data_IF_736902244587
#
_entry.id   IF_736902244587
#
_cell.length_a   1.000
_cell.length_b   1.000
_cell.length_c   1.000
_cell.angle_alpha   90.00
_cell.angle_beta   90.00
_cell.angle_gamma   90.00
#
_symmetry.space_group_name_H-M   'P 1'
#
loop_
_entity.id
_entity.type
_entity.pdbx_description
1 polymer ?
#
# COMPACT_ATOMS: atom_id res chain seq x y z
N UNK A 1 -25.66 32.65 11.73
CA UNK A 1 -25.13 32.40 12.24
C UNK A 1 -24.10 30.73 12.06
N UNK A 2 -24.84 30.12 11.04
CA UNK A 2 -24.52 28.89 10.70
C UNK A 2 -23.25 29.15 9.65
N UNK A 3 -23.47 30.06 8.90
CA UNK A 3 -22.75 30.30 7.67
C UNK A 3 -20.62 30.50 8.27
N UNK A 4 -20.82 31.10 9.52
CA UNK A 4 -19.37 30.89 9.72
C UNK A 4 -18.77 29.61 10.26
N UNK A 5 -19.25 28.82 10.80
CA UNK A 5 -18.84 27.19 11.17
C UNK A 5 -18.14 26.56 10.27
N UNK A 6 -19.17 26.21 9.23
CA UNK A 6 -18.60 25.40 8.19
C UNK A 6 -17.26 25.89 7.39
N UNK A 7 -17.28 27.26 7.32
CA UNK A 7 -16.19 28.30 6.51
C UNK A 7 -15.22 28.06 7.85
N UNK A 8 -14.98 27.84 8.81
CA UNK A 8 -14.18 28.11 9.83
C UNK A 8 -13.38 26.62 9.79
N UNK A 9 -14.66 25.23 9.57
CA UNK A 9 -14.36 23.90 9.86
C UNK A 9 -13.66 24.02 8.30
N UNK A 10 -13.78 24.15 7.13
CA UNK A 10 -13.16 24.26 5.83
C UNK A 10 -11.64 24.54 5.85
N UNK A 11 -11.41 25.62 5.88
CA UNK A 11 -10.26 26.21 6.55
C UNK A 11 -9.22 25.72 7.71
N UNK A 12 -9.69 25.53 8.91
CA UNK A 12 -8.80 24.72 9.99
C UNK A 12 -8.84 23.24 9.73
N UNK A 13 -9.93 22.82 9.38
CA UNK A 13 -9.62 20.96 8.97
C UNK A 13 -9.73 21.02 7.73
N UNK A 14 -9.91 21.23 6.48
CA UNK A 14 -9.71 20.85 5.48
C UNK A 14 -8.54 21.68 4.69
N UNK A 15 -8.37 22.92 5.13
CA UNK A 15 -6.85 23.31 4.34
C UNK A 15 -5.86 22.72 5.16
N UNK A 16 -6.14 23.91 6.55
CA UNK A 16 -4.67 23.82 7.69
C UNK A 16 -4.49 22.35 7.54
N UNK A 17 -5.47 21.47 7.84
CA UNK A 17 -4.50 19.84 8.21
C UNK A 17 -4.37 19.31 6.74
N UNK A 18 -4.54 19.69 5.72
CA UNK A 18 -4.31 18.84 4.96
C UNK A 18 -2.82 19.44 4.13
N UNK A 19 -2.86 20.41 4.16
CA UNK A 19 -1.22 21.14 3.81
C UNK A 19 -0.69 20.63 5.22
N UNK A 20 -1.13 20.79 6.53
CA UNK A 20 0.02 20.40 7.39
C UNK A 20 0.21 19.05 7.82
N UNK A 21 -0.55 18.01 7.06
CA UNK A 21 -0.14 16.49 7.07
C UNK A 21 0.58 16.55 5.66
N UNK A 22 0.48 17.02 5.09
CA UNK A 22 1.59 17.15 3.48
C UNK A 22 2.82 17.26 4.22
N UNK A 23 3.17 18.79 5.57
CA UNK A 23 4.59 18.82 5.54
C UNK A 23 4.64 18.25 6.28
N UNK A 24 3.70 17.38 7.59
CA UNK A 24 4.94 16.63 8.18
C UNK A 24 5.53 15.44 7.77
N UNK A 25 4.88 15.32 6.52
CA UNK A 25 5.75 14.15 5.75
C UNK A 25 7.10 14.42 4.96
N UNK A 26 7.33 15.97 4.67
CA UNK A 26 8.07 16.61 4.20
C UNK A 26 10.21 16.47 4.48
N UNK A 27 10.19 16.30 5.96
CA UNK A 27 11.45 16.18 6.98
C UNK A 27 11.64 14.33 6.38
N UNK A 28 10.43 13.69 6.39
CA UNK A 28 11.01 11.95 6.49
C UNK A 28 11.59 12.03 4.91
N UNK A 29 10.60 12.19 3.67
CA UNK A 29 10.71 12.42 2.35
C UNK A 29 12.24 12.77 1.63
N UNK A 30 12.72 13.85 2.77
CA UNK A 30 13.63 14.68 2.44
C UNK A 30 15.06 13.62 2.49
N UNK A 31 14.63 13.39 3.94
CA UNK A 31 15.96 12.42 4.54
C UNK A 31 15.85 11.06 3.43
N UNK A 32 14.61 10.35 3.45
CA UNK A 32 14.79 8.89 2.33
C UNK A 32 15.33 9.56 1.42
N UNK A 33 15.18 10.82 0.43
CA UNK A 33 15.37 10.79 -0.69
C UNK A 33 17.17 11.36 -0.71
N UNK A 34 17.54 11.90 0.45
CA UNK A 34 18.99 12.17 0.84
C UNK A 34 19.75 10.94 0.88
N UNK A 35 19.36 10.26 1.76
CA UNK A 35 19.93 9.27 1.97
C UNK A 35 20.25 8.07 0.20
N UNK A 36 19.38 8.28 -0.40
CA UNK A 36 18.97 7.55 -2.17
C UNK A 36 20.43 8.48 -2.61
N UNK A 37 20.26 9.57 -2.61
CA UNK A 37 21.22 10.47 -3.27
C UNK A 37 22.74 9.90 -3.30
N UNK A 38 22.81 9.73 -2.01
CA UNK A 38 24.39 9.20 -1.49
C UNK A 38 24.52 8.30 -1.56
N UNK A 39 23.76 7.16 -1.47
CA UNK A 39 23.97 5.66 -1.95
C UNK A 39 23.79 5.73 -4.01
N UNK A 40 23.40 6.13 -4.49
CA UNK A 40 23.03 6.51 -5.97
C UNK A 40 24.77 7.00 -6.39
N UNK A 41 25.03 8.48 -5.95
CA UNK A 41 26.36 8.93 -6.48
C UNK A 41 27.17 8.19 -6.08
N UNK A 42 27.75 8.09 -5.17
CA UNK A 42 28.76 7.16 -4.34
C UNK A 42 28.86 5.44 -5.55
N UNK A 43 28.21 5.44 -6.17
CA UNK A 43 28.00 3.95 -6.98
C UNK A 43 28.11 2.75 -6.55
N UNK A 44 27.60 2.55 -5.03
CA UNK A 44 26.87 1.57 -4.27
C UNK A 44 25.81 1.02 -4.59
N UNK A 45 24.88 1.42 -5.73
CA UNK A 45 23.36 0.52 -5.80
C UNK A 45 23.45 -0.30 -7.05
N UNK A 46 24.53 0.19 -7.93
CA UNK A 46 25.22 -0.43 -9.03
C UNK A 46 25.61 -1.85 -8.56
N UNK A 47 26.27 -1.61 -7.47
CA UNK A 47 27.38 -2.59 -6.76
C UNK A 47 26.11 -3.61 -5.95
N UNK A 48 24.70 -3.33 -5.21
CA UNK A 48 24.36 -3.66 -4.44
C UNK A 48 23.14 -4.79 -5.63
N UNK A 49 22.59 -4.22 -6.69
CA UNK A 49 22.10 -4.92 -7.80
C UNK A 49 22.86 -5.95 -8.36
N UNK A 50 24.13 -5.70 -8.48
CA UNK A 50 25.53 -6.57 -9.48
C UNK A 50 24.76 -8.57 -8.15
N UNK A 51 25.06 -7.80 -6.48
CA UNK A 51 25.09 -8.89 -5.72
C UNK A 51 23.84 -9.57 -5.43
N UNK A 52 22.78 -9.02 -5.65
CA UNK A 52 21.67 -9.02 -5.23
C UNK A 52 20.66 -9.77 -6.87
N UNK A 53 21.43 -10.09 -7.64
CA UNK A 53 21.20 -10.35 -9.18
C UNK A 53 20.94 -11.84 -9.53
N UNK A 54 21.67 -12.54 -8.53
CA UNK A 54 21.62 -13.97 -7.78
C UNK A 54 20.38 -14.78 -7.64
N UNK A 55 20.03 -13.95 -6.23
CA UNK A 55 18.66 -14.64 -5.15
C UNK A 55 17.41 -13.92 -6.70
N UNK A 56 17.66 -12.54 -6.73
CA UNK A 56 16.78 -11.92 -7.54
C UNK A 56 15.86 -12.71 -8.35
N UNK A 57 16.72 -13.32 -9.42
CA UNK A 57 16.42 -13.82 -10.43
C UNK A 57 15.71 -15.69 -10.24
N UNK A 58 15.74 -15.64 -8.47
CA UNK A 58 15.19 -16.95 -8.15
C UNK A 58 13.99 -16.55 -8.13
N UNK A 59 13.60 -15.59 -8.12
CA UNK A 59 12.13 -15.26 -8.33
C UNK A 59 11.58 -14.56 -8.98
N UNK A 60 12.34 -14.48 -10.32
CA UNK A 60 12.17 -14.04 -11.67
C UNK A 60 12.20 -13.03 -11.92
N UNK A 61 13.10 -11.93 -11.10
CA UNK A 61 13.13 -10.33 -11.30
C UNK A 61 14.72 -10.19 -11.40
N UNK A 62 15.08 -9.29 -12.60
CA UNK A 62 16.86 -8.94 -12.67
C UNK A 62 17.19 -7.93 -10.98
N UNK A 63 18.36 -8.07 -10.71
CA UNK A 63 18.76 -7.48 -9.70
C UNK A 63 19.05 -6.09 -9.35
N UNK A 64 18.22 -5.46 -10.66
CA UNK A 64 17.97 -3.83 -10.99
C UNK A 64 16.67 -3.71 -9.69
N UNK A 65 16.02 -4.63 -9.72
CA UNK A 65 14.59 -4.90 -9.11
C UNK A 65 14.61 -5.13 -7.27
N UNK A 66 15.71 -4.90 -6.93
CA UNK A 66 15.86 -4.97 -5.13
C UNK A 66 16.17 -3.34 -4.63
N UNK A 67 16.39 -2.51 -5.65
CA UNK A 67 16.72 -0.98 -5.30
C UNK A 67 15.35 -0.67 -5.16
N UNK A 68 14.51 -0.69 -5.81
CA UNK A 68 12.62 0.16 -5.96
C UNK A 68 12.26 -0.59 -5.15
N UNK A 69 12.22 -2.16 -4.60
CA UNK A 69 12.35 -2.96 -3.21
C UNK A 69 12.40 -2.79 -2.16
N UNK A 70 13.39 -2.45 -1.87
CA UNK A 70 13.90 -1.39 -0.70
C UNK A 70 13.54 -0.13 -0.13
N UNK A 71 13.45 0.66 -1.49
CA UNK A 71 12.85 1.62 -1.13
C UNK A 71 11.42 1.78 -0.85
N UNK A 72 10.39 0.70 -1.10
CA UNK A 72 9.22 0.40 -1.01
C UNK A 72 9.37 0.29 0.78
N UNK A 73 9.92 -0.18 1.69
CA UNK A 73 10.22 0.37 3.08
C UNK A 73 10.09 1.54 3.36
N UNK A 74 10.87 2.53 2.82
CA UNK A 74 10.75 3.64 2.91
C UNK A 74 9.05 4.60 2.80
N UNK A 75 9.37 4.31 1.06
CA UNK A 75 7.80 4.85 0.82
C UNK A 75 8.02 4.24 -0.92
N UNK A 76 6.19 3.80 -1.18
CA UNK A 76 5.87 3.50 -2.55
C UNK A 76 6.12 4.03 -3.62
N UNK A 77 5.55 5.17 -3.60
CA UNK A 77 5.91 6.69 -4.63
C UNK A 77 7.48 6.71 -5.22
N UNK A 78 8.00 7.11 -4.60
CA UNK A 78 9.94 7.07 -4.86
C UNK A 78 10.46 5.43 -5.17
N UNK A 79 9.82 4.69 -4.75
CA UNK A 79 10.25 3.39 -5.10
C UNK A 79 9.71 2.69 -6.61
N UNK A 80 8.26 2.82 -6.77
CA UNK A 80 7.58 3.50 -8.35
C UNK A 80 7.94 3.82 -9.50
N UNK A 81 8.74 5.09 -8.69
CA UNK A 81 9.40 6.01 -9.85
C UNK A 81 10.82 5.67 -9.94
N UNK A 82 11.65 4.90 -9.00
CA UNK A 82 12.45 4.36 -9.55
C UNK A 82 12.29 2.78 -9.92
N UNK A 83 11.64 2.28 -10.42
CA UNK A 83 11.28 1.16 -11.07
C UNK A 83 11.73 1.43 -12.71
N UNK A 84 11.68 3.08 -13.11
CA UNK A 84 11.96 3.68 -14.36
C UNK A 84 13.36 3.10 -14.96
N UNK A 85 14.14 2.82 -14.02
CA UNK A 85 15.48 2.56 -14.50
C UNK A 85 15.79 1.16 -14.89
N UNK A 86 14.59 0.16 -14.73
CA UNK A 86 14.80 -0.75 -15.44
C UNK A 86 14.87 -0.76 -17.35
N UNK A 87 15.39 -1.49 -17.91
CA UNK A 87 15.26 -2.07 -19.37
C UNK A 87 14.04 -2.50 -19.80
N UNK A 88 13.44 -3.81 -18.57
CA UNK A 88 12.49 -4.80 -19.61
C UNK A 88 11.23 -3.91 -18.60
N UNK A 89 10.20 -4.40 -19.83
CA UNK A 89 9.13 -3.63 -19.16
C UNK A 89 8.43 -4.69 -18.15
N UNK A 90 8.54 -5.88 -18.29
CA UNK A 90 7.83 -7.23 -17.64
C UNK A 90 8.24 -7.04 -16.20
N UNK A 91 9.90 -7.17 -16.07
CA UNK A 91 10.59 -6.82 -14.55
C UNK A 91 10.28 -5.50 -14.09
N UNK A 92 9.82 -4.19 -14.88
CA UNK A 92 9.50 -2.98 -14.39
C UNK A 92 8.15 -3.06 -13.68
N UNK A 93 7.32 -4.05 -14.22
CA UNK A 93 5.49 -3.83 -14.01
C UNK A 93 5.54 -5.59 -12.79
N UNK A 94 6.50 -6.13 -12.79
CA UNK A 94 6.56 -7.12 -11.78
C UNK A 94 6.95 -6.49 -10.82
N UNK A 95 8.14 -5.60 -10.69
CA UNK A 95 8.51 -5.20 -9.41
C UNK A 95 7.61 -4.02 -9.21
N UNK A 96 6.86 -2.92 -9.61
CA UNK A 96 5.69 -2.81 -9.59
C UNK A 96 4.63 -2.70 -8.55
N UNK A 97 4.35 -3.73 -9.48
CA UNK A 97 3.18 -5.57 -8.22
C UNK A 97 3.31 -5.84 -7.17
N UNK A 98 4.65 -5.76 -7.44
CA UNK A 98 5.15 -6.18 -5.40
C UNK A 98 5.72 -5.09 -4.47
N UNK A 99 5.65 -3.80 -4.86
CA UNK A 99 6.11 -2.70 -4.20
C UNK A 99 5.33 -2.32 -2.55
N UNK A 100 3.92 -2.89 -2.98
CA UNK A 100 2.81 -2.45 -2.06
C UNK A 100 2.78 -3.47 -0.98
N UNK A 101 3.47 -4.50 -1.24
CA UNK A 101 3.52 -5.18 0.03
C UNK A 101 4.97 -5.25 0.89
N UNK A 102 6.06 -4.38 0.10
CA UNK A 102 6.40 -3.48 2.00
C UNK A 102 6.04 -2.62 2.75
N UNK A 103 6.24 -2.93 3.56
CA UNK A 103 5.43 -2.58 5.17
C UNK A 103 5.88 -0.54 4.48
N UNK A 104 5.76 -0.19 4.10
CA UNK A 104 6.14 1.69 4.21
C UNK A 104 5.92 2.05 5.42
N UNK A 105 7.16 3.31 5.74
CA UNK A 105 7.00 4.14 7.04
C UNK A 105 5.90 4.80 7.50
N UNK A 106 4.60 5.14 6.96
CA UNK A 106 3.39 5.55 7.00
C UNK A 106 2.20 4.81 7.68
N UNK A 107 2.85 3.43 7.85
CA UNK A 107 2.25 2.44 8.29
C UNK A 107 2.30 2.27 9.71
N UNK A 108 3.77 2.28 9.91
CA UNK A 108 4.04 2.61 11.39
C UNK A 108 3.26 3.05 12.45
N UNK A 109 2.72 4.23 12.24
CA UNK A 109 1.68 5.01 13.45
C UNK A 109 0.92 3.64 13.66
N UNK A 110 0.58 3.58 12.83
CA UNK A 110 -1.15 2.70 12.59
C UNK A 110 -0.63 1.34 13.44
N UNK A 111 0.35 0.69 13.06
CA UNK A 111 1.19 -0.52 13.89
C UNK A 111 1.50 -0.08 15.43
N UNK A 112 2.03 0.96 15.64
CA UNK A 112 2.17 1.58 16.96
C UNK A 112 0.99 1.91 17.59
N UNK A 113 0.05 2.24 17.66
CA UNK A 113 -1.30 2.39 18.01
C UNK A 113 -1.91 1.30 18.45
N UNK A 114 -2.13 0.43 17.43
CA UNK A 114 -2.81 -0.86 17.65
C UNK A 114 -2.11 -1.71 18.58
N UNK A 115 -0.89 -1.85 17.88
CA UNK A 115 0.07 -2.94 18.87
C UNK A 115 0.31 -2.70 20.39
N UNK A 116 0.37 -1.28 20.79
CA UNK A 116 0.36 -0.39 21.42
C UNK A 116 -0.47 -0.62 22.90
N UNK A 117 -1.62 -0.67 22.00
CA UNK A 117 -3.12 -1.12 22.84
C UNK A 117 -3.38 -2.00 23.26
N UNK A 118 -3.38 -3.30 22.41
CA UNK A 118 -3.69 -4.56 22.37
C UNK A 118 -2.55 -5.33 22.90
N UNK A 119 -1.07 -5.20 22.37
CA UNK A 119 0.14 -6.32 22.49
C UNK A 119 1.19 -4.97 23.15
N UNK A 120 0.75 -4.64 24.42
CA UNK A 120 2.18 -3.61 24.93
C UNK A 120 3.06 -4.49 25.42
N UNK A 121 3.00 -5.78 25.97
CA UNK A 121 4.35 -6.57 26.33
C UNK A 121 5.30 -6.92 25.03
N UNK A 122 4.44 -7.35 24.09
CA UNK A 122 5.16 -8.00 22.88
C UNK A 122 4.91 -7.07 21.69
N UNK A 123 4.92 -6.07 21.62
CA UNK A 123 4.57 -4.69 20.98
C UNK A 123 5.30 -4.83 19.88
N UNK A 124 6.94 -5.20 20.13
CA UNK A 124 8.05 -5.08 18.98
C UNK A 124 7.99 -6.37 17.99
N UNK A 125 7.42 -7.42 18.45
CA UNK A 125 7.23 -9.31 17.68
C UNK A 125 6.59 -8.98 16.89
N UNK A 126 4.67 -8.18 17.25
CA UNK A 126 3.64 -7.69 16.21
C UNK A 126 4.30 -7.13 15.01
N UNK A 127 4.97 -5.97 15.39
CA UNK A 127 5.10 -5.64 14.14
C UNK A 127 6.21 -6.01 13.64
N UNK A 128 7.62 -6.80 14.20
CA UNK A 128 8.34 -7.37 13.08
C UNK A 128 7.71 -8.67 12.31
N UNK A 129 6.56 -9.14 13.44
CA UNK A 129 5.99 -10.41 12.77
C UNK A 129 4.67 -9.11 11.32
N UNK A 130 5.07 -8.54 11.26
CA UNK A 130 3.85 -7.36 9.87
C UNK A 130 4.74 -7.45 8.84
N UNK A 131 5.78 -7.13 9.76
CA UNK A 131 7.12 -7.28 7.90
C UNK A 131 7.60 -8.12 7.49
N UNK A 132 7.88 -9.44 8.45
CA UNK A 132 7.93 -10.90 7.80
C UNK A 132 6.74 -11.27 7.01
N UNK A 133 5.65 -11.25 7.46
CA UNK A 133 4.08 -11.51 6.72
C UNK A 133 4.52 -10.69 5.26
N UNK A 134 4.76 -9.50 5.27
CA UNK A 134 4.35 -8.68 4.15
C UNK A 134 6.12 -8.80 3.12
N UNK A 135 6.76 -9.25 3.42
CA UNK A 135 8.09 -9.87 2.72
C UNK A 135 7.89 -11.30 2.44
N UNK A 136 7.22 -12.32 3.08
CA UNK A 136 7.02 -13.33 2.88
C UNK A 136 6.02 -13.30 1.55
N UNK A 137 5.11 -12.50 1.84
CA UNK A 137 3.89 -12.73 0.83
C UNK A 137 4.44 -12.13 -0.67
N UNK A 138 4.89 -10.69 -0.59
CA UNK A 138 5.91 -10.37 -2.07
C UNK A 138 6.64 -11.47 -2.30
N UNK A 139 7.34 -11.88 -1.50
CA UNK A 139 8.19 -13.46 -2.58
C UNK A 139 6.67 -14.22 -3.10
N UNK A 140 5.71 -14.70 -2.24
CA UNK A 140 5.38 -15.73 -2.70
C UNK A 140 4.34 -15.21 -4.35
N UNK A 141 4.03 -14.31 -4.10
CA UNK A 141 3.55 -13.67 -5.30
C UNK A 141 4.17 -13.21 -6.27
N UNK A 142 5.90 -12.75 -6.09
CA UNK A 142 6.39 -12.47 -7.63
C UNK A 142 6.53 -14.21 -7.97
N UNK A 143 6.86 -15.58 -7.10
CA UNK A 143 6.72 -16.68 -7.06
C UNK A 143 5.42 -17.13 -8.23
N UNK A 144 4.67 -16.36 -8.11
CA UNK A 144 2.93 -17.01 -8.58
C UNK A 144 2.93 -16.36 -10.12
N UNK A 145 3.35 -14.70 -9.60
CA UNK A 145 4.01 -14.23 -11.24
C UNK A 145 4.80 -14.77 -12.41
N UNK A 146 5.98 -15.17 -11.45
CA UNK A 146 7.10 -15.81 -12.31
C UNK A 146 6.67 -17.21 -13.19
N UNK A 147 5.81 -17.97 -12.46
CA UNK A 147 4.95 -18.92 -13.16
C UNK A 147 4.28 -18.55 -14.45
N UNK A 148 3.72 -17.78 -13.91
CA UNK A 148 2.37 -17.54 -14.60
C UNK A 148 2.74 -16.57 -16.03
N UNK A 149 4.23 -15.98 -15.84
CA UNK A 149 4.57 -15.30 -16.96
C UNK A 149 5.88 -15.96 -18.21
N UNK A 150 5.43 -17.23 -18.20
CA UNK A 150 6.26 -18.52 -18.75
C UNK A 150 6.95 -17.79 -20.52
N UNK A 151 8.04 -16.86 -20.15
CA UNK A 151 8.86 -16.68 -21.40
C UNK A 151 10.03 -16.12 -21.02
N UNK A 152 11.09 -17.44 -21.85
CA UNK A 152 12.37 -17.30 -21.11
C UNK A 152 13.12 -16.41 -21.61
N UNK A 153 13.01 -15.51 -21.99
CA UNK A 153 13.83 -14.38 -22.13
C UNK A 153 14.21 -13.77 -21.19
N UNK A 154 15.19 -14.40 -20.34
CA UNK A 154 16.74 -13.76 -19.38
C UNK A 154 17.42 -13.22 -20.53
N UNK A 155 17.39 -11.77 -20.51
CA UNK A 155 18.47 -10.91 -20.87
C UNK A 155 19.15 -10.90 -19.94
N UNK A 156 20.65 -11.27 -20.25
CA UNK A 156 21.62 -11.04 -19.89
C UNK A 156 21.71 -9.64 -19.21
N UNK A 157 22.00 -10.00 -17.76
CA UNK A 157 22.44 -8.34 -16.70
C UNK A 157 23.95 -8.05 -17.10
N UNK A 158 24.20 -7.36 -17.99
CA UNK A 158 25.27 -6.66 -17.87
C UNK A 158 25.01 -5.15 -17.51
N UNK A 159 25.82 -4.97 -16.53
CA UNK A 159 25.95 -3.98 -15.86
C UNK A 159 27.64 -3.42 -15.75
N UNK A 160 27.30 -1.95 -15.90
CA UNK A 160 29.26 -1.53 -15.91
C UNK A 160 29.07 -0.77 -14.44
N UNK A 161 30.27 -1.77 -13.87
CA UNK A 161 30.34 -1.08 -12.60
C UNK A 161 31.00 0.34 -12.22
N UNK A 162 30.27 1.40 -11.95
CA UNK A 162 30.99 2.61 -11.55
C UNK A 162 31.95 2.71 -10.64
N UNK A 163 33.20 3.21 -10.82
CA UNK A 163 34.21 3.72 -9.71
C UNK A 163 33.09 4.23 -8.58
N UNK A 164 34.05 3.93 -7.41
CA UNK A 164 33.22 4.85 -6.15
C UNK A 164 33.81 5.83 -6.27
N UNK A 165 32.89 7.02 -6.00
CA UNK A 165 33.45 8.11 -6.09
C UNK A 165 32.64 8.91 -4.55
N UNK A 166 33.30 10.13 -4.19
CA UNK A 166 32.72 10.70 -2.76
C UNK A 166 31.73 11.96 -3.31
N UNK A 167 30.54 11.42 -3.16
CA UNK A 167 29.14 12.33 -3.49
C UNK A 167 30.06 13.94 -2.97
N UNK A 168 29.25 14.86 -3.94
CA UNK A 168 29.42 16.37 -4.33
C UNK A 168 28.38 16.47 -3.15
N UNK A 169 28.43 17.15 -1.60
CA UNK A 169 27.58 18.05 -1.13
C UNK A 169 26.61 18.80 -2.10
N UNK A 170 27.02 19.35 -3.11
CA UNK A 170 26.43 20.35 -3.83
C UNK A 170 25.43 19.66 -5.08
N UNK A 171 25.91 18.50 -5.41
CA UNK A 171 25.33 17.45 -6.03
C UNK A 171 23.74 16.88 -5.52
N UNK A 172 24.10 16.48 -4.29
CA UNK A 172 23.40 15.52 -3.64
C UNK A 172 22.35 16.62 -3.10
N UNK A 173 22.45 17.96 -2.96
CA UNK A 173 21.76 18.94 -2.34
C UNK A 173 20.78 19.11 -3.34
N UNK A 174 21.22 19.41 -4.63
CA UNK A 174 20.65 19.61 -5.89
C UNK A 174 19.67 18.49 -6.38
N UNK A 175 20.26 17.63 -6.08
CA UNK A 175 18.91 16.08 -6.68
C UNK A 175 17.77 15.60 -5.97
N UNK A 176 18.30 15.99 -4.09
CA UNK A 176 17.42 16.09 -3.18
C UNK A 176 16.42 16.71 -3.74
N UNK A 177 16.60 18.21 -3.57
CA UNK A 177 15.36 19.35 -3.45
C UNK A 177 14.78 19.20 -4.89
N UNK A 178 15.39 18.94 -5.74
CA UNK A 178 14.45 18.59 -7.45
C UNK A 178 13.84 17.20 -7.09
N UNK A 179 13.86 16.18 -6.44
CA UNK A 179 13.02 15.27 -6.03
C UNK A 179 11.92 15.47 -5.18
N UNK A 180 12.47 16.71 -4.36
CA UNK A 180 11.20 16.94 -3.35
C UNK A 180 10.34 17.80 -3.64
N UNK A 181 10.57 18.81 -4.76
CA UNK A 181 9.68 19.34 -5.55
C UNK A 181 8.89 18.78 -6.50
N UNK A 182 9.23 18.02 -7.00
CA UNK A 182 8.67 16.89 -7.99
C UNK A 182 7.65 16.61 -7.04
N UNK A 183 8.19 15.69 -5.61
CA UNK A 183 7.22 14.86 -4.70
C UNK A 183 5.81 16.19 -4.59
N UNK A 184 6.15 17.41 -4.56
CA UNK A 184 5.12 18.26 -3.30
C UNK A 184 4.41 18.70 -4.63
N UNK A 185 4.94 18.93 -5.96
CA UNK A 185 4.26 18.80 -6.76
C UNK A 185 2.98 18.05 -7.04
N UNK A 186 3.17 16.69 -7.58
CA UNK A 186 2.57 15.63 -8.16
C UNK A 186 1.82 15.30 -6.73
N UNK A 187 2.19 14.72 -5.56
CA UNK A 187 2.03 13.74 -4.54
C UNK A 187 1.34 14.63 -3.70
N UNK A 188 1.96 15.35 -3.20
CA UNK A 188 1.29 17.05 -2.58
C UNK A 188 -0.37 17.44 -3.12
N UNK A 189 -0.06 17.76 -4.30
CA UNK A 189 -1.68 18.06 -5.11
C UNK A 189 -2.61 17.39 -4.81
N UNK A 190 -2.30 16.04 -4.90
CA UNK A 190 -3.30 15.12 -4.72
C UNK A 190 -3.95 14.61 -3.18
N UNK A 191 -2.75 14.13 -2.59
CA UNK A 191 -3.26 14.73 -1.30
C UNK A 191 -3.91 15.28 -0.86
N UNK A 192 -3.78 17.19 -0.86
CA UNK A 192 -4.46 17.88 -1.04
C UNK A 192 -5.86 17.85 -1.37
N UNK A 193 -6.06 17.53 -2.39
CA UNK A 193 -7.44 17.55 -2.85
C UNK A 193 -8.21 16.51 -2.36
N UNK A 194 -7.46 15.48 -2.41
CA UNK A 194 -8.07 14.44 -1.19
C UNK A 194 -8.42 14.55 -0.49
N UNK A 195 -7.71 15.37 0.64
CA UNK A 195 -8.07 15.93 2.00
C UNK A 195 -8.89 16.79 1.93
N UNK A 196 -9.43 17.22 1.15
CA UNK A 196 -10.61 18.99 1.14
C UNK A 196 -11.55 17.67 0.94
N UNK A 197 -11.82 16.90 -0.02
CA UNK A 197 -12.67 15.98 -0.55
C UNK A 197 -13.23 14.89 0.82
N UNK A 198 -12.16 14.51 1.19
CA UNK A 198 -12.47 14.37 2.58
C UNK A 198 -13.14 14.63 3.71
N UNK A 199 -12.77 15.74 3.88
CA UNK A 199 -13.37 16.83 5.18
C UNK A 199 -15.12 17.16 4.56
N UNK A 200 -14.79 17.53 2.96
CA UNK A 200 -16.45 17.73 2.54
C UNK A 200 -17.69 16.17 3.26
N UNK A 201 -16.76 14.59 2.93
CA UNK A 201 -17.75 13.64 2.55
C UNK A 201 -17.48 13.58 4.53
N UNK A 202 -16.95 14.33 5.60
CA UNK A 202 -17.01 13.74 7.03
C UNK A 202 -17.92 15.01 7.69
N UNK A 203 -18.09 16.47 7.06
CA UNK A 203 -18.75 17.35 7.73
C UNK A 203 -20.10 17.21 6.78
N UNK A 204 -20.45 17.22 5.44
CA UNK A 204 -21.88 16.53 4.82
C UNK A 204 -22.42 15.59 5.30
N UNK A 205 -24.04 15.56 5.59
CA UNK A 205 -25.03 14.80 5.23
C UNK A 205 -24.95 14.19 3.61
N UNK A 206 -26.21 13.62 2.93
CA UNK A 206 -26.71 13.50 2.12
C UNK A 206 -27.31 14.41 1.51
N UNK A 207 -27.87 15.27 2.25
CA UNK A 207 -28.69 16.82 2.39
C UNK A 207 -28.32 17.82 2.10
N UNK A 208 -26.86 17.93 1.82
CA UNK A 208 -26.03 18.85 2.18
C UNK A 208 -25.66 19.84 3.66
N UNK A 209 -26.29 19.24 4.29
CA UNK A 209 -26.43 20.09 6.05
C UNK A 209 -25.19 19.42 6.27
N UNK A 210 -24.45 20.52 7.05
CA UNK A 210 -23.41 20.34 8.18
C UNK A 210 -23.85 19.95 9.36
N UNK A 211 -22.88 18.46 9.45
CA UNK A 211 -22.85 17.87 10.65
C UNK A 211 -21.79 17.97 11.47
N UNK A 212 -21.99 17.64 13.23
CA UNK A 212 -21.16 17.46 13.87
C UNK A 212 -21.49 16.00 14.23
N UNK A 213 -21.89 15.27 13.70
CA UNK A 213 -21.74 13.83 14.38
C UNK A 213 -21.68 13.24 13.12
N UNK A 214 -20.25 12.53 13.21
CA UNK A 214 -19.45 12.07 11.99
C UNK A 214 -20.40 10.54 11.40
N UNK A 215 -21.41 9.58 12.54
CA UNK A 215 -22.03 8.26 12.02
C UNK A 215 -22.86 9.26 10.86
N UNK A 216 -23.70 10.08 11.11
CA UNK A 216 -24.45 10.73 10.13
C UNK A 216 -23.98 11.10 8.88
N UNK A 217 -22.19 11.74 8.75
CA UNK A 217 -22.18 12.09 7.54
C UNK A 217 -22.20 11.00 6.16
N UNK A 218 -21.42 11.71 5.20
CA UNK A 218 -22.04 10.61 3.76
C UNK A 218 -20.78 9.88 4.07
N UNK A 219 -19.33 9.84 4.55
CA UNK A 219 -18.39 9.17 4.75
C UNK A 219 -18.98 7.97 5.86
N UNK A 220 -19.86 7.83 6.93
CA UNK A 220 -20.31 7.13 7.94
C UNK A 220 -21.29 6.40 7.55
N UNK A 221 -22.08 6.42 6.51
CA UNK A 221 -23.30 6.11 5.67
C UNK A 221 -22.30 5.10 4.94
N UNK A 222 -21.10 5.68 4.17
CA UNK A 222 -20.67 4.62 3.15
C UNK A 222 -19.70 3.76 3.85
N UNK A 223 -19.20 4.25 5.16
CA UNK A 223 -18.30 2.78 6.25
C UNK A 223 -19.71 1.72 6.60
N UNK A 224 -20.44 2.49 6.80
CA UNK A 224 -21.88 1.51 7.52
C UNK A 224 -22.28 0.40 6.12
N UNK A 225 -22.64 1.19 5.45
CA UNK A 225 -22.86 -0.02 3.97
C UNK A 225 -21.96 -1.15 3.75
N UNK A 226 -20.38 -0.52 3.92
CA UNK A 226 -19.49 -1.57 3.67
C UNK A 226 -18.99 -2.40 4.85
N UNK A 227 -19.01 -1.68 6.11
CA UNK A 227 -19.06 -2.73 7.14
C UNK A 227 -19.29 -3.92 7.20
N UNK A 228 -20.43 -4.55 6.94
CA UNK A 228 -21.04 -5.86 6.20
C UNK A 228 -19.60 -6.73 5.64
N UNK A 229 -19.06 -6.12 4.76
CA UNK A 229 -17.90 -7.17 3.93
C UNK A 229 -16.63 -7.41 4.91
N UNK A 230 -16.68 -6.66 5.49
CA UNK A 230 -15.47 -6.71 6.76
C UNK A 230 -15.71 -7.63 8.32
N UNK A 231 -17.28 -7.51 8.31
CA UNK A 231 -17.92 -8.85 9.82
C UNK A 231 -17.25 -10.00 9.17
N UNK A 232 -16.28 -11.04 8.53
CA UNK A 232 -15.90 -11.90 8.32
C UNK A 232 -14.70 -11.92 8.79
N UNK A 233 -14.11 -11.09 8.87
CA UNK A 233 -12.61 -10.37 9.29
C UNK A 233 -12.19 -10.23 10.36
N UNK A 234 -13.19 -9.52 11.40
CA UNK A 234 -13.99 -10.02 13.01
C UNK A 234 -13.05 -8.02 12.99
N UNK A 235 -13.25 -7.37 12.15
CA UNK A 235 -13.58 -5.76 12.50
C UNK A 235 -14.59 -5.20 11.57
N UNK A 236 -15.95 -5.85 11.35
CA UNK A 236 -17.29 -5.28 10.72
C UNK A 236 -18.02 -3.67 11.34
N UNK A 237 -16.81 -3.18 11.94
CA UNK A 237 -17.69 -1.79 12.94
C UNK A 237 -17.56 -0.50 11.52
N UNK A 238 -18.32 0.39 11.40
CA UNK A 238 -18.76 1.40 11.17
C UNK A 238 -17.49 2.68 10.92
N UNK A 239 -16.75 2.35 12.33
CA UNK A 239 -15.56 2.96 12.60
C UNK A 239 -13.89 2.22 11.76
N UNK A 240 -13.94 1.37 11.70
CA UNK A 240 -12.99 0.32 11.39
C UNK A 240 -13.08 0.75 9.23
N UNK A 241 -14.19 0.49 8.79
CA UNK A 241 -14.58 0.70 8.11
C UNK A 241 -14.25 2.06 7.16
N UNK A 242 -14.71 2.99 7.81
CA UNK A 242 -14.36 4.47 7.64
C UNK A 242 -12.56 4.45 7.78
N UNK A 243 -12.34 4.18 8.73
CA UNK A 243 -10.47 4.66 9.34
C UNK A 243 -10.07 3.60 8.10
N UNK A 244 -11.02 2.77 6.73
CA UNK A 244 -9.78 2.23 6.02
C UNK A 244 -10.08 3.19 4.92
N UNK A 245 -10.51 3.40 4.44
CA UNK A 245 -11.36 4.91 3.63
C UNK A 245 -10.67 5.69 3.44
N UNK A 246 -10.53 6.51 4.93
CA UNK A 246 -9.47 7.48 5.10
C UNK A 246 -8.12 6.84 4.50
N UNK A 247 -7.97 6.07 5.17
CA UNK A 247 -6.41 5.49 4.90
C UNK A 247 -6.08 5.04 3.13
N UNK A 248 -6.72 5.08 2.47
CA UNK A 248 -6.81 4.64 1.49
C UNK A 248 -6.14 6.16 0.90
N UNK A 249 -6.52 7.22 1.06
CA UNK A 249 -5.76 8.68 0.84
C UNK A 249 -4.59 8.80 1.46
N UNK A 250 -4.64 8.49 2.60
CA UNK A 250 -3.11 8.82 3.38
C UNK A 250 -3.00 7.78 4.88
N UNK A 251 -2.30 7.02 5.01
CA UNK A 251 -2.55 5.70 5.73
C UNK A 251 -2.28 6.20 7.39
N UNK A 252 -1.83 7.18 7.74
CA UNK A 252 -1.96 8.32 8.69
C UNK A 252 -3.48 8.77 9.35
N UNK A 253 -3.73 9.14 8.41
CA UNK A 253 -5.24 9.30 8.23
C UNK A 253 -6.32 8.11 9.49
N UNK A 254 -6.07 6.77 8.84
CA UNK A 254 -6.26 5.80 9.75
C UNK A 254 -6.25 6.18 11.45
N UNK A 255 -5.14 6.39 11.94
CA UNK A 255 -4.86 7.08 13.39
C UNK A 255 -5.54 7.94 13.43
N UNK A 256 -6.03 9.11 12.90
CA UNK A 256 -6.66 10.42 13.17
C UNK A 256 -8.06 9.87 13.07
N UNK A 257 -8.58 8.93 11.93
CA UNK A 257 -9.78 8.97 12.21
C UNK A 257 -10.16 7.99 13.54
N UNK A 258 -9.42 6.64 14.06
CA UNK A 258 -9.57 6.00 14.82
C UNK A 258 -9.32 6.89 16.31
N UNK A 259 -8.63 7.83 16.31
CA UNK A 259 -8.50 8.67 17.69
C UNK A 259 -9.82 9.80 17.75
N UNK A 260 -10.45 10.07 16.29
CA UNK A 260 -11.83 11.31 16.56
C UNK A 260 -12.66 9.66 16.64
N UNK A 261 -12.92 9.01 16.53
CA UNK A 261 -14.15 8.03 16.42
C UNK A 261 -13.68 7.43 17.85
N UNK A 262 -13.13 6.95 18.67
CA UNK A 262 -12.93 6.30 19.95
C UNK A 262 -12.71 7.80 21.10
N UNK A 263 -12.98 9.08 20.85
CA UNK A 263 -12.79 10.26 21.18
C UNK A 263 -10.82 10.19 22.11
N UNK A 264 -9.90 9.38 21.78
CA UNK A 264 -9.04 9.82 22.71
C UNK A 264 -7.73 10.55 21.95
N UNK A 265 -7.07 11.29 22.43
CA UNK A 265 -5.88 11.98 21.78
C UNK A 265 -4.88 10.63 21.46
N UNK A 266 -4.40 11.20 19.64
CA UNK A 266 -3.21 10.50 19.75
C UNK A 266 -1.96 10.01 20.49
N UNK A 267 -1.65 10.48 21.38
CA UNK A 267 -0.29 11.34 22.46
C UNK A 267 -1.32 10.41 24.15
N UNK A 268 -2.41 10.04 23.80
CA UNK A 268 -2.45 9.48 25.24
C UNK A 268 -1.78 8.09 25.41
N UNK A 269 -1.81 7.65 26.93
CA UNK A 269 -1.26 6.24 27.33
C UNK A 269 -2.20 5.45 26.37
N UNK A 270 -1.04 4.13 26.66
CA UNK A 270 -1.54 2.86 26.13
C UNK A 270 -3.04 2.24 26.27
N UNK A 271 -3.39 2.25 27.94
CA UNK A 271 -4.37 2.19 28.46
C UNK A 271 -5.67 2.55 28.07
N UNK A 272 -5.31 4.15 28.12
CA UNK A 272 -6.60 4.90 27.70
C UNK A 272 -7.00 4.71 26.09
N UNK A 273 -6.09 4.06 25.11
CA UNK A 273 -6.24 3.87 23.71
C UNK A 273 -6.83 2.65 23.86
N UNK A 274 -6.87 1.54 24.91
CA UNK A 274 -6.95 -0.06 25.03
C UNK A 274 -8.34 0.23 25.49
N UNK A 275 -8.77 0.96 25.87
CA UNK A 275 -10.24 0.96 26.76
C UNK A 275 -10.78 1.44 25.61
N UNK A 276 -10.56 2.83 25.00
CA UNK A 276 -11.48 3.44 24.03
C UNK A 276 -11.74 2.38 22.38
N UNK A 277 -10.66 1.76 22.24
CA UNK A 277 -10.55 1.09 21.47
C UNK A 277 -11.18 -0.90 21.88
N UNK A 278 -11.49 -0.90 22.82
CA UNK A 278 -11.98 -2.21 23.37
C UNK A 278 -13.90 -2.05 22.46
N UNK A 279 -14.01 -1.23 22.60
CA UNK A 279 -15.07 -1.11 21.85
C UNK A 279 -15.71 -1.34 20.20
N UNK A 280 -14.25 -1.50 19.78
CA UNK A 280 -14.47 -1.60 18.55
C UNK A 280 -13.47 -2.86 17.72
N UNK A 281 -12.42 -3.08 18.90
CA UNK A 281 -11.50 -4.49 18.60
C UNK A 281 -11.66 -4.94 19.47
N UNK A 282 -11.38 -6.35 19.12
CA UNK A 282 -10.69 -7.49 20.00
C UNK A 282 -9.46 -7.36 20.03
N UNK A 283 -8.65 -8.17 20.75
CA UNK A 283 -7.10 -8.92 19.79
C UNK A 283 -7.05 -9.22 18.72
N UNK A 284 -7.84 -10.48 18.81
CA UNK A 284 -7.93 -11.25 17.37
C UNK A 284 -7.76 -10.24 16.06
N UNK A 285 -8.91 -9.16 15.99
CA UNK A 285 -9.53 -8.18 15.16
C UNK A 285 -8.82 -7.18 14.84
N UNK A 286 -8.08 -6.97 15.82
CA UNK A 286 -6.81 -6.21 15.65
C UNK A 286 -5.85 -5.91 15.15
N UNK A 287 -5.49 -7.54 15.34
CA UNK A 287 -4.22 -8.20 14.87
C UNK A 287 -4.56 -8.29 13.24
N UNK A 288 -5.85 -8.77 12.69
CA UNK A 288 -6.54 -9.08 11.74
C UNK A 288 -6.70 -7.59 10.47
N UNK A 289 -6.96 -6.40 11.39
CA UNK A 289 -7.00 -5.14 10.88
C UNK A 289 -5.71 -4.60 10.73
N UNK A 290 -4.14 -5.20 11.24
CA UNK A 290 -3.01 -4.62 11.20
C UNK A 290 -2.89 -5.34 9.86
N UNK A 291 -3.07 -6.86 9.39
CA UNK A 291 -2.49 -7.43 8.31
C UNK A 291 -3.69 -7.27 7.33
N UNK A 292 -4.65 -6.46 7.04
CA UNK A 292 -5.62 -5.55 6.44
C UNK A 292 -4.77 -4.25 6.22
N UNK A 293 -4.08 -3.69 6.94
CA UNK A 293 -3.64 -2.31 6.55
C UNK A 293 -2.24 -2.60 6.30
N UNK A 294 -1.42 -3.44 6.50
CA UNK A 294 -0.22 -4.00 5.52
C UNK A 294 -0.55 -4.31 4.17
N UNK A 295 -1.28 -4.71 3.55
CA UNK A 295 -1.58 -5.58 2.13
C UNK A 295 -2.76 -4.89 1.60
N UNK A 296 -3.31 -4.10 2.03
CA UNK A 296 -4.28 -3.50 1.39
C UNK A 296 -4.03 -2.21 0.34
N UNK A 297 -4.58 -1.61 -0.30
CA UNK A 297 -4.29 -0.39 -1.61
C UNK A 297 -3.48 0.53 -1.19
N UNK A 298 -2.02 0.66 -1.59
CA UNK A 298 -1.62 2.35 -1.39
C UNK A 298 -2.26 3.19 -1.35
N UNK A 299 -1.37 4.24 -0.39
CA UNK A 299 -2.32 5.70 -1.08
C UNK A 299 -2.79 5.96 -2.18
N UNK A 300 -3.53 6.87 -2.32
CA UNK A 300 -3.82 7.68 -3.91
C UNK A 300 -2.42 8.09 -4.73
N UNK A 301 -1.89 9.11 -4.17
CA UNK A 301 -0.57 9.21 -4.61
C UNK A 301 0.66 7.89 -5.11
N UNK A 302 0.19 6.81 -4.11
CA UNK A 302 1.07 5.58 -4.79
C UNK A 302 0.26 4.98 -6.32
N UNK A 303 -1.03 4.90 -6.10
CA UNK A 303 -1.52 4.49 -6.90
C UNK A 303 -1.75 5.23 -8.11
N UNK A 304 -1.83 7.08 -7.94
CA UNK A 304 -1.61 7.59 -9.10
C UNK A 304 -0.15 7.25 -10.02
N UNK A 305 1.03 6.90 -8.78
CA UNK A 305 2.25 6.98 -9.50
C UNK A 305 2.18 5.56 -10.39
N UNK A 306 2.01 4.57 -9.81
CA UNK A 306 1.39 2.78 -10.06
C UNK A 306 0.90 3.17 -11.49
N UNK A 307 0.00 3.86 -11.90
CA UNK A 307 -0.79 4.50 -13.36
C UNK A 307 0.00 4.72 -13.87
N UNK A 308 0.84 5.95 -13.61
CA UNK A 308 2.06 6.35 -14.95
C UNK A 308 2.89 5.53 -14.94
N UNK A 309 4.10 4.44 -14.31
CA UNK A 309 4.73 3.84 -14.55
C UNK A 309 4.21 2.65 -15.20
N UNK A 310 3.56 1.97 -14.94
CA UNK A 310 2.68 1.39 -15.21
C UNK A 310 2.06 1.29 -17.54
N UNK A 311 1.86 2.72 -17.53
CA UNK A 311 1.34 3.04 -18.52
C UNK A 311 0.12 2.16 -19.43
N UNK A 312 -0.66 1.62 -18.68
CA UNK A 312 -1.24 0.62 -18.75
C UNK A 312 -2.58 0.94 -17.59
N UNK A 313 -3.80 0.73 -17.85
CA UNK A 313 -5.09 0.82 -16.89
C UNK A 313 -5.57 0.00 -16.58
N UNK A 314 -5.54 -1.22 -17.70
CA UNK A 314 -5.70 -3.15 -17.34
C UNK A 314 -4.71 -3.26 -16.01
N UNK A 315 -3.53 -2.78 -16.03
CA UNK A 315 -2.39 -3.21 -15.70
C UNK A 315 -2.35 -3.21 -13.61
N UNK A 316 -2.49 -1.76 -14.12
CA UNK A 316 -2.89 -0.81 -12.85
C UNK A 316 -4.10 -1.36 -11.95
N UNK A 317 -5.25 -1.42 -12.66
CA UNK A 317 -6.47 -2.06 -12.04
C UNK A 317 -6.30 -3.69 -11.88
N UNK A 318 -5.53 -4.39 -12.20
CA UNK A 318 -5.09 -5.54 -11.91
C UNK A 318 -4.54 -5.81 -10.59
N UNK A 319 -3.37 -4.95 -10.50
CA UNK A 319 -2.57 -4.28 -9.17
C UNK A 319 -3.35 -3.75 -8.11
N UNK A 320 -4.34 -3.07 -7.92
CA UNK A 320 -5.70 -2.58 -6.97
C UNK A 320 -6.28 -4.37 -6.87
N UNK A 321 -6.77 -4.19 -7.31
CA UNK A 321 -7.79 -5.79 -7.21
C UNK A 321 -6.87 -6.95 -6.75
N UNK A 322 -5.98 -6.91 -6.69
CA UNK A 322 -4.83 -8.42 -6.67
C UNK A 322 -4.25 -7.87 -4.79
N UNK A 323 -3.52 -6.69 -4.85
CA UNK A 323 -4.19 -6.01 -3.59
C UNK A 323 -5.11 -6.60 -2.46
N UNK A 324 -6.26 -5.97 -2.75
CA UNK A 324 -7.17 -6.01 -1.98
C UNK A 324 -7.79 -7.29 -1.78
N UNK A 325 -7.27 -8.26 -2.59
CA UNK A 325 -8.04 -9.91 -2.93
C UNK A 325 -6.92 -10.24 -1.44
N UNK A 326 -5.62 -10.43 -1.87
CA UNK A 326 -4.52 -10.52 -0.97
C UNK A 326 -4.79 -9.68 0.31
N UNK A 327 -4.99 -8.47 0.70
CA UNK A 327 -5.54 -8.33 1.56
C UNK A 327 -6.34 -8.86 2.78
N UNK A 328 -7.45 -8.96 1.90
CA UNK A 328 -8.90 -9.72 2.10
C UNK A 328 -8.36 -10.70 2.56
N UNK A 329 -8.10 -12.21 2.10
CA UNK A 329 -7.48 -13.14 1.94
C UNK A 329 -6.81 -13.62 3.50
N UNK A 330 -5.76 -12.85 3.33
CA UNK A 330 -4.62 -13.13 4.36
C UNK A 330 -5.19 -12.48 6.11
N UNK A 331 -6.20 -11.46 5.53
CA UNK A 331 -6.89 -10.89 6.81
C UNK A 331 -7.77 -11.88 7.47
N UNK A 332 -8.25 -12.30 7.08
CA UNK A 332 -9.22 -13.59 7.03
C UNK A 332 -8.66 -14.65 7.37
N UNK A 333 -7.73 -15.26 7.10
CA UNK A 333 -6.96 -16.38 7.78
C UNK A 333 -6.43 -16.07 8.86
N UNK A 334 -5.99 -15.11 8.89
CA UNK A 334 -5.43 -14.15 10.30
C UNK A 334 -6.23 -14.48 11.54
N UNK A 335 -7.80 -13.94 11.50
CA UNK A 335 -8.72 -14.08 11.86
C UNK A 335 -9.02 -15.47 12.56
N UNK A 336 -9.20 -16.15 11.48
CA UNK A 336 -9.89 -17.25 11.42
C UNK A 336 -8.51 -18.21 12.77
N UNK A 337 -7.03 -18.29 12.20
CA UNK A 337 -6.09 -18.57 12.63
C UNK A 337 -6.22 -18.27 14.27
N UNK A 338 -5.77 -17.10 14.49
CA UNK A 338 -6.07 -16.54 15.92
C UNK A 338 -7.46 -16.95 16.51
N UNK A 339 -8.41 -17.41 15.95
CA UNK A 339 -9.68 -17.57 16.66
C UNK A 339 -9.89 -18.71 17.07
N UNK A 340 -9.49 -19.77 16.41
CA UNK A 340 -9.23 -21.03 16.60
C UNK A 340 -8.24 -21.20 18.07
N UNK A 341 -7.35 -20.52 18.14
CA UNK A 341 -6.42 -20.69 19.55
C UNK A 341 -7.13 -19.97 20.30
N UNK A 342 -8.04 -19.02 20.27
CA UNK A 342 -9.01 -18.08 21.41
C UNK A 342 -10.51 -18.54 21.66
N UNK A 343 -10.77 -19.53 20.53
CA UNK A 343 -11.97 -20.68 20.89
C UNK A 343 -13.45 -19.15 20.17
N UNK A 344 -13.18 -18.64 19.38
CA UNK A 344 -14.55 -17.47 19.34
C UNK A 344 -14.56 -17.60 17.49
N UNK A 345 -14.08 -18.08 17.03
CA UNK A 345 -14.41 -18.88 15.35
C UNK A 345 -15.13 -20.13 15.35
N UNK A 346 -16.08 -20.02 14.37
CA UNK A 346 -16.63 -20.98 13.95
C UNK A 346 -15.86 -21.54 12.56
N UNK A 347 -15.97 -22.92 12.41
CA UNK A 347 -15.12 -23.42 11.31
C UNK A 347 -15.26 -23.43 10.17
N UNK A 348 -16.52 -23.28 10.16
CA UNK A 348 -17.32 -22.76 8.73
C UNK A 348 -16.31 -21.76 7.90
N UNK A 349 -16.12 -20.74 8.99
CA UNK A 349 -15.39 -19.41 8.02
C UNK A 349 -14.09 -19.78 7.40
N UNK A 350 -13.60 -20.42 8.42
CA UNK A 350 -11.84 -21.37 7.59
C UNK A 350 -12.30 -21.55 6.34
N UNK A 351 -13.30 -22.60 5.94
CA UNK A 351 -13.45 -23.51 5.12
C UNK A 351 -13.96 -22.44 3.27
N UNK A 352 -14.87 -21.54 4.29
CA UNK A 352 -14.51 -20.27 2.98
C UNK A 352 -13.87 -19.62 2.77
N UNK A 353 -13.00 -19.45 3.69
CA UNK A 353 -11.23 -18.52 3.47
C UNK A 353 -10.80 -19.17 2.09
N UNK A 354 -10.98 -20.62 2.41
CA UNK A 354 -9.61 -21.61 1.75
C UNK A 354 -10.52 -21.67 0.25
N UNK A 355 -11.95 -21.78 0.31
CA UNK A 355 -12.92 -21.87 -0.82
C UNK A 355 -12.61 -20.61 -1.72
N UNK A 356 -12.38 -19.16 -1.15
CA UNK A 356 -12.76 -18.05 -1.53
C UNK A 356 -10.90 -17.78 -2.34
N UNK A 357 -10.10 -18.63 -1.92
CA UNK A 357 -8.21 -18.57 -2.07
C UNK A 357 -8.58 -19.30 -3.63
N UNK A 358 -9.07 -20.68 -3.30
CA UNK A 358 -9.01 -21.39 -4.71
C UNK A 358 -9.89 -20.40 -5.86
N UNK A 359 -11.15 -20.54 -5.86
CA UNK A 359 -11.67 -19.53 -6.75
C UNK A 359 -10.85 -18.07 -7.40
N UNK A 360 -10.12 -17.69 -6.18
CA UNK A 360 -9.17 -16.48 -6.54
C UNK A 360 -8.13 -17.18 -7.82
N UNK A 361 -7.34 -18.06 -7.29
CA UNK A 361 -6.44 -18.86 -7.88
C UNK A 361 -6.97 -19.75 -9.63
N UNK A 362 -8.06 -19.99 -9.04
CA UNK A 362 -8.75 -20.45 -10.50
C UNK A 362 -9.08 -19.69 -11.44
N UNK A 363 -9.52 -18.55 -10.54
CA UNK A 363 -10.22 -17.15 -11.91
C UNK A 363 -8.62 -16.71 -12.56
N UNK A 364 -7.78 -16.65 -11.43
CA UNK A 364 -6.32 -16.32 -11.91
C UNK A 364 -5.69 -17.00 -13.40
N UNK A 365 -5.63 -18.46 -13.04
CA UNK A 365 -5.37 -19.35 -13.87
C UNK A 365 -6.10 -19.72 -15.38
N UNK A 366 -7.42 -18.79 -15.23
CA UNK A 366 -8.22 -19.12 -16.54
C UNK A 366 -7.94 -17.89 -17.35
N UNK A 367 -7.92 -16.28 -16.45
CA UNK A 367 -8.09 -14.97 -17.41
C UNK A 367 -5.96 -15.55 -18.16
N UNK A 368 -5.32 -15.96 -17.25
CA UNK A 368 -3.97 -16.89 -17.90
C UNK A 368 -3.82 -17.23 -19.19
N UNK A 369 -4.46 -18.27 -18.86
CA UNK A 369 -4.78 -19.22 -20.23
C UNK A 369 -5.51 -18.71 -21.36
N UNK A 370 -6.61 -17.90 -20.72
CA UNK A 370 -6.96 -16.60 -22.19
C UNK A 370 -5.93 -16.09 -23.12
N UNK A 371 -4.90 -15.63 -22.14
CA UNK A 371 -4.02 -14.52 -22.70
C UNK A 371 -3.00 -15.68 -23.56
N UNK A 372 -2.94 -17.29 -23.17
CA UNK A 372 -1.84 -17.92 -24.56
C UNK A 372 -2.90 -18.33 -25.47
N UNK A 373 -3.81 -18.07 -25.47
CA UNK A 373 -4.86 -19.06 -26.50
C UNK A 373 -4.83 -17.47 -27.84
N UNK A 374 -4.64 -16.34 -27.80
CA UNK A 374 -4.51 -15.58 -28.80
C UNK A 374 -3.57 -15.16 -29.33
N UNK A 375 -1.73 -15.52 -28.98
CA UNK A 375 -0.70 -15.29 -29.17
C UNK A 375 -0.78 -16.02 -30.95
N UNK A 376 -0.88 -17.39 -30.58
CA UNK A 376 -0.81 -18.43 -31.40
C UNK A 376 -1.27 -18.43 -32.98
N UNK A 377 -2.02 -17.32 -32.94
CA UNK A 377 -3.15 -17.80 -34.31
C UNK A 377 -2.67 -16.69 -35.34
N UNK A 378 -1.91 -16.03 -35.19
CA UNK A 378 -1.48 -14.79 -36.60
C UNK A 378 -0.57 -14.99 -37.37
N UNK A 379 0.42 -15.61 -36.64
CA UNK A 379 1.64 -15.92 -37.23
C UNK A 379 2.21 -16.61 -38.33
N UNK A 380 1.00 -17.82 -38.47
CA UNK A 380 0.70 -18.70 -39.66
C UNK A 380 -0.13 -18.09 -40.84
N UNK A 381 -0.60 -17.04 -40.96
CA UNK A 381 -1.26 -16.67 -41.75
C UNK A 381 -0.84 -15.42 -42.81
N UNK A 382 0.80 -14.83 -41.77
CA UNK A 382 1.40 -14.05 -42.69
C UNK A 382 2.75 -14.30 -43.73
N UNK A 383 2.66 -15.49 -43.72
CA UNK A 383 3.59 -16.08 -44.34
C UNK A 383 3.59 -16.66 -45.84
N UNK A 384 2.35 -16.83 -46.15
CA UNK A 384 1.62 -17.34 -47.26
C UNK A 384 1.13 -15.95 -48.28
N UNK A 385 1.20 -15.23 -47.97
CA UNK A 385 0.66 -14.05 -48.90
C UNK A 385 2.00 -12.77 -49.51
N UNK A 386 3.16 -13.46 -49.49
CA UNK A 386 4.33 -12.86 -50.07
C UNK A 386 4.84 -13.77 -51.30
N UNK A 387 4.39 -14.60 -51.53
CA UNK A 387 4.43 -15.22 -52.96
C UNK A 387 3.07 -15.56 -53.77
N UNK A 388 2.36 -14.75 -54.78
CA UNK A 388 1.71 -14.75 -55.30
C UNK A 388 2.02 -12.86 -56.15
#
# INVERSE_FOLDING_TARGET
>A
AGAGEWFISLVCDGIIKGVGGVLTFLPQIALLFLCLSLLEDSGYMSRIAFIMDKPMRRFGLSGKSFIPLLMGFGCTVPAAMGARTMDNERDRRMTILLLPFMSCSAKLPVYGLIAGAFFSEHRGLVILSLYVLGVMLGILSGLIFRKAASNKQEAPFVIELPPYRMPSARNVFTHVWERVEHFLEKAGTIIFAMSVVLWFMQSFDFRLNFISDPSLSILGAIGSAIAPIFKPLGFGSWQASVALLTGVVAKEAVVSSLSMFASFSASAGGEVVRQALSGIFTPASAYSFLVFVLLYTPCMAAVATIRREMQSRAWTAFAVVWQLASAYIMSLLTYNIIGLFTGETDKAVLFYAVAALIVIYSAYCIIMRRRRGCGCGSAAKCSQKKHL
#
